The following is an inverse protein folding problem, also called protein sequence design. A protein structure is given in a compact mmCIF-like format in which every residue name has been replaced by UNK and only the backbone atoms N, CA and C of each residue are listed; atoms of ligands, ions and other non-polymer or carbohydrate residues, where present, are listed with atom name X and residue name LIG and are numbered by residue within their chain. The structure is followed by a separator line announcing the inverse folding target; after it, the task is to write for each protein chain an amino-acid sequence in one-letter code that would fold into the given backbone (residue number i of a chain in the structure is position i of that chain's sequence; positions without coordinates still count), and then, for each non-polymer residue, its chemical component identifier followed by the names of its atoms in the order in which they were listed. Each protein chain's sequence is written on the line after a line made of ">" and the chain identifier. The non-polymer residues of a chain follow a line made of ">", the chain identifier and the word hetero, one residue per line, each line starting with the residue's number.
data_IF_815447788558
#
_entry.id   IF_815447788558
#
_cell.length_a   1.000
_cell.length_b   1.000
_cell.length_c   1.000
_cell.angle_alpha   90.00
_cell.angle_beta   90.00
_cell.angle_gamma   90.00
#
_symmetry.space_group_name_H-M   'P 1'
#
loop_
_entity.id
_entity.type
_entity.pdbx_description
1 polymer ?
#
# COMPACT_ATOMS: atom_id res chain seq x y z
N UNK A 1 5.14 -0.19 2.73
CA UNK A 1 5.73 0.72 2.21
C UNK A 1 5.19 1.44 1.00
N UNK A 2 4.60 2.87 1.10
CA UNK A 2 4.58 3.41 -0.45
C UNK A 2 4.75 4.30 -0.74
N UNK A 3 4.95 4.94 -2.07
CA UNK A 3 5.02 6.08 -2.65
C UNK A 3 3.93 6.75 -3.71
N UNK A 4 3.98 7.68 -3.59
CA UNK A 4 3.26 8.35 -4.96
C UNK A 4 4.06 9.20 -5.59
N UNK A 5 3.81 9.44 -7.16
CA UNK A 5 4.86 10.05 -7.36
C UNK A 5 3.53 10.60 -8.62
N UNK A 6 4.51 12.01 -9.33
CA UNK A 6 3.38 12.99 -10.32
C UNK A 6 4.38 13.80 -10.81
N UNK A 7 4.20 13.35 -12.36
CA UNK A 7 5.37 14.01 -13.89
C UNK A 7 7.06 14.19 -13.06
N UNK A 8 6.98 12.84 -12.42
CA UNK A 8 8.74 12.18 -11.76
C UNK A 8 8.71 13.36 -10.49
N UNK A 9 8.02 14.08 -9.74
CA UNK A 9 8.03 14.77 -9.10
C UNK A 9 7.55 13.31 -7.61
N UNK A 10 8.53 13.19 -6.81
CA UNK A 10 7.70 12.19 -5.47
C UNK A 10 7.36 13.18 -4.80
N UNK A 11 5.57 12.89 -4.87
CA UNK A 11 4.70 13.32 -3.71
C UNK A 11 4.84 13.02 -2.56
N UNK A 12 4.92 11.83 -2.13
CA UNK A 12 4.95 11.06 -0.98
C UNK A 12 5.39 9.74 -0.41
N UNK A 13 5.98 9.32 -0.03
CA UNK A 13 7.11 8.65 0.74
C UNK A 13 6.32 8.22 2.57
N UNK A 14 5.20 6.80 2.72
CA UNK A 14 4.92 6.62 3.85
C UNK A 14 5.40 4.64 3.90
N UNK A 15 5.99 4.86 5.37
CA UNK A 15 5.79 3.37 5.77
C UNK A 15 4.94 3.17 7.10
N UNK A 16 3.73 2.16 6.56
CA UNK A 16 2.51 1.36 7.39
C UNK A 16 3.08 0.13 7.70
N UNK A 17 3.25 0.08 9.38
CA UNK A 17 3.23 -0.88 9.60
C UNK A 17 1.51 -1.66 9.88
N UNK A 18 1.53 -2.95 9.02
CA UNK A 18 -0.01 -3.41 9.22
C UNK A 18 -0.72 -4.53 10.23
N UNK A 19 1.31 -5.55 10.68
CA UNK A 19 1.05 -6.42 11.64
C UNK A 19 2.60 -6.18 12.14
N UNK A 20 1.80 -6.07 13.64
CA UNK A 20 2.87 -5.56 14.39
C UNK A 20 3.71 -7.05 15.56
N UNK A 21 2.48 -8.12 15.05
CA UNK A 21 2.86 -8.95 15.99
C UNK A 21 2.39 -9.36 17.32
N UNK A 22 1.76 -8.48 17.66
CA UNK A 22 0.81 -8.87 19.21
C UNK A 22 -0.38 -7.67 19.15
N UNK A 23 -1.57 -8.57 19.13
CA UNK A 23 -3.05 -7.05 19.16
C UNK A 23 -3.16 -6.95 17.69
N UNK A 24 -3.14 -7.28 16.58
CA UNK A 24 -3.29 -6.87 15.59
C UNK A 24 -4.42 -6.44 15.12
N UNK A 25 -4.84 -5.24 14.09
CA UNK A 25 -6.28 -4.94 13.80
C UNK A 25 -6.64 -5.70 12.12
N UNK A 26 -5.89 -6.56 11.44
CA UNK A 26 -6.39 -7.14 10.32
C UNK A 26 -6.09 -8.41 10.79
N UNK A 27 -7.50 -9.32 10.14
CA UNK A 27 -7.07 -10.26 10.30
C UNK A 27 -6.63 -11.55 9.51
N UNK A 28 -5.43 -10.84 8.06
CA UNK A 28 -4.51 -11.28 7.87
C UNK A 28 -3.45 -11.63 8.12
N UNK A 29 -2.84 -11.02 9.51
CA UNK A 29 -2.19 -10.87 10.49
C UNK A 29 -1.67 -12.15 11.02
N UNK A 30 -0.33 -12.69 10.57
CA UNK A 30 -0.80 -14.14 10.73
C UNK A 30 -0.97 -15.34 10.20
N UNK A 31 -0.81 -14.84 9.30
CA UNK A 31 -1.18 -15.57 7.49
C UNK A 31 0.13 -16.50 7.49
N UNK A 32 0.25 -17.83 6.88
CA UNK A 32 1.60 -18.06 6.64
C UNK A 32 1.65 -18.41 5.30
N UNK A 33 2.95 -19.05 5.16
CA UNK A 33 3.15 -18.63 3.47
C UNK A 33 2.76 -19.88 3.14
N UNK A 34 2.05 -19.30 1.95
CA UNK A 34 1.22 -20.39 0.54
C UNK A 34 -0.17 -20.33 1.18
N UNK A 35 -0.49 -19.58 1.93
CA UNK A 35 -2.25 -19.49 2.01
C UNK A 35 -2.76 -18.83 1.39
N UNK A 36 -3.74 -18.52 1.55
CA UNK A 36 -4.93 -17.64 0.47
C UNK A 36 -5.13 -16.53 1.48
N UNK A 37 -4.83 -14.88 0.87
CA UNK A 37 -5.45 -14.31 1.84
C UNK A 37 -6.68 -13.96 0.87
N UNK A 38 -7.69 -13.28 1.64
CA UNK A 38 -9.02 -12.68 1.17
C UNK A 38 -8.96 -11.40 2.37
N UNK A 39 -8.51 -10.09 1.46
CA UNK A 39 -8.88 -8.74 2.20
C UNK A 39 -10.35 -8.25 1.64
N UNK A 40 -11.02 -7.55 2.39
CA UNK A 40 -12.25 -6.24 1.88
C UNK A 40 -12.13 -5.22 2.99
N UNK A 41 -11.48 -4.33 2.44
CA UNK A 41 -11.49 -2.77 2.75
C UNK A 41 -12.67 -2.26 3.08
N UNK A 42 -13.42 -1.59 3.55
CA UNK A 42 -14.86 -0.67 3.04
C UNK A 42 -14.65 0.81 3.37
N UNK A 43 -13.20 0.93 4.11
CA UNK A 43 -12.99 2.17 4.46
C UNK A 43 -12.79 3.24 3.01
N UNK A 44 -13.24 4.26 2.72
CA UNK A 44 -12.98 4.86 1.45
C UNK A 44 -12.10 5.97 1.25
N UNK A 45 -11.24 6.39 2.41
CA UNK A 45 -10.25 7.33 2.40
C UNK A 45 -8.94 6.83 2.56
N UNK A 46 -8.51 5.98 1.14
CA UNK A 46 -7.09 6.19 1.20
C UNK A 46 -6.00 6.52 0.54
N UNK A 47 -6.54 7.72 -0.05
CA UNK A 47 -5.74 8.84 -0.38
C UNK A 47 -6.53 10.41 0.15
N UNK A 48 -6.25 11.18 1.33
CA UNK A 48 -7.09 12.82 1.67
C UNK A 48 -5.64 13.56 0.80
N UNK A 49 -5.04 13.28 -0.30
CA UNK A 49 -4.42 13.93 -1.14
C UNK A 49 -5.66 14.92 -1.74
N UNK A 50 -5.80 16.25 -2.08
CA UNK A 50 -5.93 16.65 -3.27
C UNK A 50 -5.96 16.16 -4.29
N UNK A 51 -6.49 15.64 -4.96
CA UNK A 51 -5.72 15.41 -6.11
C UNK A 51 -6.36 16.11 -7.52
N UNK A 52 -5.29 16.64 -8.23
CA UNK A 52 -5.68 17.38 -9.64
C UNK A 52 -5.14 16.61 -10.94
N UNK A 53 -5.52 17.06 -11.99
CA UNK A 53 -5.83 16.53 -13.29
C UNK A 53 -4.33 15.66 -13.71
N UNK A 54 -3.90 14.75 -13.68
CA UNK A 54 -2.55 14.64 -14.23
C UNK A 54 -2.91 12.87 -13.57
N UNK A 55 -1.11 12.25 -14.20
CA UNK A 55 -0.80 10.98 -14.63
C UNK A 55 0.42 10.77 -13.01
N UNK A 56 -0.47 9.57 -12.40
CA UNK A 56 0.08 9.09 -10.80
C UNK A 56 0.55 7.95 -10.86
N UNK A 57 1.87 8.11 -10.70
CA UNK A 57 2.08 6.58 -10.42
C UNK A 57 2.42 6.11 -8.91
N UNK A 58 1.46 5.20 -8.42
CA UNK A 58 1.62 4.73 -7.22
C UNK A 58 2.38 3.25 -6.88
N UNK A 59 3.66 3.45 -6.14
CA UNK A 59 4.10 2.09 -5.88
C UNK A 59 4.24 1.47 -4.35
N UNK A 60 3.70 0.64 -4.51
CA UNK A 60 3.43 -0.05 -3.02
C UNK A 60 3.98 -1.44 -3.13
N UNK A 61 4.56 -1.33 -1.80
CA UNK A 61 5.84 -2.61 -1.64
C UNK A 61 5.47 -3.03 0.18
N UNK A 62 4.86 -4.12 0.46
CA UNK A 62 4.60 -4.65 1.62
C UNK A 62 5.37 -6.07 2.02
N UNK A 63 6.18 -5.54 3.14
CA UNK A 63 7.31 -6.26 3.50
C UNK A 63 7.01 -7.40 4.20
N UNK A 64 7.10 -8.52 4.64
CA UNK A 64 6.82 -9.36 5.65
C UNK A 64 8.46 -10.13 6.53
N UNK A 65 8.28 -10.31 7.63
CA UNK A 65 8.92 -11.21 8.58
C UNK A 65 9.55 -10.30 8.79
N UNK A 66 10.86 -10.86 9.77
CA UNK A 66 12.06 -9.87 10.68
C UNK A 66 13.27 -9.35 9.50
N UNK A 67 13.37 -9.96 8.53
CA UNK A 67 14.37 -9.81 7.03
C UNK A 67 13.41 -9.13 5.94
N UNK A 68 12.62 -8.66 6.48
CA UNK A 68 11.70 -7.25 5.68
C UNK A 68 11.50 -7.62 3.91
N UNK A 69 11.41 -9.10 3.93
CA UNK A 69 11.15 -9.48 2.83
C UNK A 69 10.04 -9.16 1.99
N UNK A 70 9.94 -8.90 0.89
CA UNK A 70 8.99 -8.49 -0.10
C UNK A 70 8.16 -9.31 -0.32
N UNK A 71 6.69 -9.22 0.42
CA UNK A 71 5.64 -10.16 0.37
C UNK A 71 4.52 -9.73 -0.79
N UNK A 72 4.89 -8.51 -1.06
CA UNK A 72 3.97 -7.96 -2.20
C UNK A 72 4.66 -6.34 -2.80
N UNK A 73 4.51 -6.45 -4.95
CA UNK A 73 4.93 -5.32 -4.84
C UNK A 73 4.26 -4.61 -6.27
N UNK A 74 3.43 -3.75 -6.21
CA UNK A 74 3.03 -3.32 -6.89
C UNK A 74 2.82 -2.08 -7.63
N UNK A 75 3.27 -1.63 -8.83
CA UNK A 75 2.78 -0.90 -9.41
C UNK A 75 1.73 -0.37 -9.98
N UNK A 76 1.22 1.09 -9.66
CA UNK A 76 -0.01 1.20 -10.32
C UNK A 76 -0.24 2.58 -10.91
N UNK A 77 -1.01 2.79 -12.29
CA UNK A 77 -0.67 3.80 -12.52
C UNK A 77 -2.52 4.82 -12.77
N UNK A 78 -2.40 5.98 -12.01
CA UNK A 78 -3.64 6.19 -11.93
C UNK A 78 -3.88 7.79 -12.81
N UNK A 79 -4.79 7.77 -13.98
CA UNK A 79 -5.03 8.90 -14.51
C UNK A 79 -5.92 9.62 -14.45
N UNK A 80 -6.11 10.45 -14.27
CA UNK A 80 -7.00 11.64 -13.64
C UNK A 80 -7.68 12.41 -14.95
N UNK A 81 -8.75 12.28 -15.19
CA UNK A 81 -9.15 13.12 -16.53
C UNK A 81 -10.71 13.71 -15.65
N UNK A 82 -10.15 14.86 -15.41
CA UNK A 82 -11.35 15.94 -14.97
C UNK A 82 -10.54 17.12 -13.85
#
# INVERSE_FOLDING_TARGET
>A
MSEVWHESLKLSHHKYILCTGTDDEYSFCGTLKGETIQFSAKNKTIFSIQITKGTYLFIMKVLAGDEEKIAFCGNISLIIKD
#
